data_IF_572354905716
#
_entry.id   IF_572354905716
#
_cell.length_a   1.000
_cell.length_b   1.000
_cell.length_c   1.000
_cell.angle_alpha   90.00
_cell.angle_beta   90.00
_cell.angle_gamma   90.00
#
_symmetry.space_group_name_H-M   'P 1'
#
loop_
_entity.id
_entity.type
_entity.pdbx_description
1 polymer ?
#
# COMPACT_ATOMS: atom_id res chain seq x y z
N UNK A 1 -19.08 6.68 -5.38
CA UNK A 1 -18.33 6.84 -6.21
C UNK A 1 -18.54 8.72 -6.15
N UNK A 2 -18.17 9.24 -5.74
CA UNK A 2 -18.67 10.82 -5.80
C UNK A 2 -18.25 11.47 -6.99
N UNK A 3 -16.57 11.79 -6.87
CA UNK A 3 -15.72 11.81 -7.78
C UNK A 3 -16.01 12.01 -9.41
N UNK A 4 -16.47 11.00 -9.57
CA UNK A 4 -16.65 11.09 -11.15
C UNK A 4 -17.85 12.26 -11.74
N UNK A 5 -18.39 12.16 -10.50
CA UNK A 5 -19.61 12.86 -10.97
C UNK A 5 -19.46 14.45 -11.10
N UNK A 6 -17.93 15.10 -10.20
CA UNK A 6 -17.86 16.36 -10.10
C UNK A 6 -17.22 16.51 -11.49
N UNK A 7 -16.40 16.19 -12.44
CA UNK A 7 -15.69 16.49 -13.48
C UNK A 7 -14.23 16.40 -12.65
N UNK A 8 -14.11 16.45 -11.61
CA UNK A 8 -12.55 16.70 -10.69
C UNK A 8 -11.49 15.78 -11.43
N UNK A 9 -11.03 15.51 -12.73
CA UNK A 9 -9.96 14.64 -12.90
C UNK A 9 -8.99 14.26 -11.93
N UNK A 10 -9.43 13.31 -11.15
CA UNK A 10 -8.64 12.87 -9.76
C UNK A 10 -7.28 12.66 -10.49
N UNK A 11 -6.41 13.49 -9.87
CA UNK A 11 -4.91 13.47 -10.31
C UNK A 11 -4.32 11.99 -8.74
N UNK A 12 -2.84 12.36 -9.25
CA UNK A 12 -2.00 11.12 -8.22
C UNK A 12 -1.98 11.67 -6.72
N UNK A 13 -2.40 12.46 -6.98
CA UNK A 13 -2.50 13.61 -5.30
C UNK A 13 -3.78 13.62 -4.95
N UNK A 14 -4.77 13.40 -5.71
CA UNK A 14 -5.81 12.74 -5.16
C UNK A 14 -6.01 11.49 -4.32
N UNK A 15 -5.43 10.55 -5.33
CA UNK A 15 -5.76 8.99 -5.02
C UNK A 15 -4.79 8.67 -3.71
N UNK A 16 -3.57 9.26 -3.76
CA UNK A 16 -2.65 9.17 -2.75
C UNK A 16 -3.14 9.77 -1.28
N UNK A 17 -3.91 10.77 -1.30
CA UNK A 17 -4.75 11.43 -0.09
C UNK A 17 -5.84 10.81 0.16
N UNK A 18 -7.10 9.72 -0.71
CA UNK A 18 -7.49 9.41 -0.11
C UNK A 18 -7.32 7.37 0.21
N UNK A 19 -6.59 6.95 -0.14
CA UNK A 19 -5.39 5.79 -0.17
C UNK A 19 -4.82 5.93 0.97
N UNK A 20 -3.80 7.16 1.82
CA UNK A 20 -3.75 7.64 3.10
C UNK A 20 -4.96 7.42 3.96
N UNK A 21 -6.06 8.17 3.55
CA UNK A 21 -7.18 8.54 4.88
C UNK A 21 -7.93 6.92 4.95
N UNK A 22 -7.98 6.03 3.69
CA UNK A 22 -8.59 4.62 3.89
C UNK A 22 -7.98 3.73 4.71
N UNK A 23 -6.36 3.92 4.46
CA UNK A 23 -5.07 3.32 5.33
C UNK A 23 -5.83 3.52 7.25
N UNK A 24 -6.01 4.67 7.29
CA UNK A 24 -6.10 5.18 8.95
C UNK A 24 -7.35 4.88 9.28
N UNK A 25 -8.39 4.55 8.25
CA UNK A 25 -10.08 4.21 8.80
C UNK A 25 -10.02 2.58 8.88
N UNK A 26 -8.48 1.65 8.72
CA UNK A 26 -8.67 0.33 8.09
C UNK A 26 -9.52 -0.36 7.49
N UNK A 27 -9.68 0.46 6.27
CA UNK A 27 -10.45 0.07 4.81
C UNK A 27 -9.31 -0.13 4.27
N UNK A 28 -8.78 -1.46 3.99
CA UNK A 28 -7.51 -1.83 3.51
C UNK A 28 -7.76 -2.76 2.08
N UNK A 29 -9.14 -2.86 2.11
CA UNK A 29 -9.88 -3.61 0.53
C UNK A 29 -10.35 -2.23 -0.43
N UNK A 30 -10.32 -1.25 0.30
CA UNK A 30 -11.03 0.04 -0.25
C UNK A 30 -9.68 0.90 -0.99
N UNK A 31 -8.85 0.22 -0.21
CA UNK A 31 -7.72 1.24 -0.09
C UNK A 31 -6.71 0.52 -1.59
N UNK A 32 -6.79 -0.66 -1.21
CA UNK A 32 -6.23 -1.78 -2.48
C UNK A 32 -7.21 -1.44 -3.62
N UNK A 33 -8.55 -1.23 -3.72
CA UNK A 33 -9.17 -0.96 -5.04
C UNK A 33 -8.96 0.38 -5.77
N UNK A 34 -8.93 1.42 -4.75
CA UNK A 34 -8.64 2.66 -5.40
C UNK A 34 -6.91 3.02 -5.68
N UNK A 35 -6.05 2.29 -5.55
CA UNK A 35 -4.61 1.92 -6.09
C UNK A 35 -4.62 1.12 -7.28
N UNK A 36 -5.90 0.34 -7.56
CA UNK A 36 -6.11 -0.32 -9.21
C UNK A 36 -6.74 0.32 -9.92
N UNK A 37 -7.85 1.09 -9.58
CA UNK A 37 -8.33 2.34 -10.21
C UNK A 37 -7.32 3.16 -10.85
N UNK A 38 -6.51 3.57 -9.62
CA UNK A 38 -5.06 4.47 -10.39
C UNK A 38 -4.65 3.56 -12.01
N UNK A 39 -3.98 2.13 -11.79
CA UNK A 39 -3.55 1.78 -12.57
C UNK A 39 -4.36 1.60 -13.93
N UNK A 40 -5.58 1.51 -13.79
CA UNK A 40 -6.60 1.39 -14.78
C UNK A 40 -7.00 2.55 -15.47
N UNK A 41 -6.95 3.77 -14.80
CA UNK A 41 -7.28 5.13 -15.26
C UNK A 41 -5.71 5.72 -15.98
N UNK A 42 -4.80 4.90 -15.94
CA UNK A 42 -3.46 5.30 -16.70
C UNK A 42 -2.14 6.01 -15.79
N UNK A 43 -3.07 6.41 -14.38
CA UNK A 43 -2.05 7.04 -13.28
C UNK A 43 -1.09 6.12 -12.72
N UNK A 44 0.12 6.51 -12.84
CA UNK A 44 1.16 5.41 -12.14
C UNK A 44 1.30 5.33 -10.37
N UNK A 45 1.06 4.39 -9.85
CA UNK A 45 1.46 4.41 -8.54
C UNK A 45 2.60 4.95 -8.16
N UNK A 46 3.28 5.80 -7.18
CA UNK A 46 4.41 6.23 -7.23
C UNK A 46 4.81 5.43 -5.68
N UNK A 47 6.37 6.19 -5.66
CA UNK A 47 6.67 5.74 -4.13
C UNK A 47 5.87 5.99 -2.66
N UNK A 48 4.89 7.25 -2.74
CA UNK A 48 4.22 7.33 -1.80
C UNK A 48 3.03 6.76 -1.68
N UNK A 49 2.70 6.16 -2.73
CA UNK A 49 1.14 5.15 -2.61
C UNK A 49 1.94 3.95 -2.34
N UNK A 50 3.01 3.57 -2.32
CA UNK A 50 3.45 2.04 -1.81
C UNK A 50 3.83 1.68 -0.86
N UNK A 51 4.63 2.94 -0.35
CA UNK A 51 4.79 3.27 1.24
C UNK A 51 3.78 3.08 1.74
N UNK A 52 2.60 4.27 2.17
CA UNK A 52 1.28 4.01 2.48
C UNK A 52 0.66 3.15 2.70
N UNK A 53 0.51 2.14 1.71
CA UNK A 53 -0.21 1.14 1.62
C UNK A 53 0.84 -0.34 2.58
N UNK A 54 2.02 -0.07 2.23
CA UNK A 54 3.29 -1.11 3.00
C UNK A 54 3.57 -1.06 4.45
N UNK A 55 3.18 0.69 4.77
CA UNK A 55 3.28 0.88 6.60
C UNK A 55 2.04 0.87 7.05
N UNK A 56 0.85 1.04 6.14
CA UNK A 56 -0.48 0.43 7.35
C UNK A 56 -0.97 -0.74 7.47
N UNK A 57 -0.39 -1.30 6.31
CA UNK A 57 -1.11 -2.94 5.89
C UNK A 57 0.03 -4.12 6.60
N UNK A 58 1.03 -3.51 7.11
CA UNK A 58 2.17 -4.22 8.12
C UNK A 58 1.26 -4.67 9.10
N UNK A 59 0.61 -3.47 9.56
CA UNK A 59 -0.29 -3.66 10.97
C UNK A 59 -1.51 -4.77 10.96
N UNK A 60 -2.01 -4.67 9.81
CA UNK A 60 -3.95 -4.95 9.71
C UNK A 60 -3.46 -5.71 8.77
N UNK A 61 -2.85 -6.43 7.97
CA UNK A 61 -2.63 -7.47 6.88
C UNK A 61 -1.70 -8.27 7.36
N UNK A 62 -1.28 -9.93 6.52
CA UNK A 62 -0.95 -11.01 6.49
C UNK A 62 0.78 -10.44 5.85
N UNK A 63 2.04 -11.11 6.76
CA UNK A 63 2.76 -11.16 6.16
C UNK A 63 3.40 -11.26 4.81
N UNK A 64 2.80 -12.58 4.38
CA UNK A 64 2.58 -12.51 2.86
C UNK A 64 1.81 -11.67 1.94
N UNK A 65 1.00 -11.09 2.34
CA UNK A 65 0.40 -9.81 1.46
C UNK A 65 1.05 -8.68 1.05
N UNK A 66 1.91 -8.22 2.46
CA UNK A 66 2.79 -7.23 2.81
C UNK A 66 3.62 -7.22 1.60
N UNK A 67 4.70 -8.86 1.82
CA UNK A 67 5.26 -9.08 0.70
C UNK A 67 5.56 -9.07 -0.46
N UNK A 68 4.09 -9.45 -0.97
CA UNK A 68 3.59 -9.59 -2.35
C UNK A 68 3.65 -7.88 -2.89
N UNK A 69 2.76 -7.01 -2.12
CA UNK A 69 3.11 -5.55 -2.30
C UNK A 69 4.17 -5.04 -2.08
N UNK A 70 5.05 -5.20 -1.64
CA UNK A 70 6.22 -4.85 -1.57
C UNK A 70 7.02 -5.29 -3.32
N UNK A 71 7.06 -6.83 -3.53
CA UNK A 71 7.32 -7.44 -4.32
C UNK A 71 6.78 -6.15 -5.45
N UNK A 72 5.54 -6.46 -5.40
CA UNK A 72 5.21 -5.74 -6.99
C UNK A 72 5.42 -3.96 -7.02
N UNK A 73 6.10 -3.58 -5.85
CA UNK A 73 6.35 -1.92 -5.98
C UNK A 73 7.73 -2.32 -6.88
N UNK A 74 8.56 -2.73 -6.44
CA UNK A 74 9.83 -3.14 -7.14
C UNK A 74 9.54 -3.94 -8.68
N UNK A 75 8.50 -4.89 -8.94
CA UNK A 75 8.63 -4.88 -10.50
C UNK A 75 8.03 -3.86 -10.62
N UNK A 76 7.66 -2.42 -10.37
CA UNK A 76 6.97 -1.81 -11.42
C UNK A 76 7.98 -0.57 -11.27
N UNK A 77 9.35 -1.17 -10.75
CA UNK A 77 10.59 0.18 -11.46
C UNK A 77 10.32 0.99 -9.97
N UNK A 78 9.74 0.93 -9.10
CA UNK A 78 9.79 1.76 -7.68
C UNK A 78 10.25 1.44 -6.59
N UNK A 79 12.03 2.33 -5.94
CA UNK A 79 12.69 1.95 -5.27
C UNK A 79 12.09 1.59 -4.17
N UNK A 80 12.69 0.54 -3.06
CA UNK A 80 11.61 0.89 -1.79
C UNK A 80 12.89 1.39 -0.93
N UNK A 81 12.60 2.82 0.10
CA UNK A 81 13.68 3.60 0.55
C UNK A 81 13.59 2.47 1.68
N UNK A 82 14.95 2.57 2.72
CA UNK A 82 15.90 2.53 3.96
C UNK A 82 14.29 1.77 4.83
N UNK A 83 13.29 2.94 5.02
CA UNK A 83 12.55 3.34 5.63
C UNK A 83 11.21 2.43 5.81
N UNK A 84 11.45 2.13 4.45
CA UNK A 84 10.15 0.62 3.86
C UNK A 84 10.72 -0.05 4.06
N UNK A 85 11.78 -0.96 4.52
CA UNK A 85 12.69 -1.69 4.27
C UNK A 85 12.93 -2.36 6.29
N UNK A 86 13.35 -1.14 6.73
CA UNK A 86 13.23 -1.18 8.32
C UNK A 86 11.74 -1.55 9.00
N UNK A 87 10.73 -1.07 8.03
CA UNK A 87 8.94 -1.16 8.64
C UNK A 87 8.89 -2.56 8.20
N UNK A 88 9.19 -3.46 7.20
CA UNK A 88 8.93 -4.48 6.75
C UNK A 88 9.95 -5.80 7.72
N UNK A 89 11.05 -5.48 7.73
CA UNK A 89 12.07 -6.50 8.72
C UNK A 89 11.50 -6.60 10.00
N UNK A 90 11.39 -5.12 10.56
CA UNK A 90 11.69 -5.97 11.83
C UNK A 90 10.12 -6.77 12.21
N UNK A 91 8.82 -6.10 11.96
CA UNK A 91 8.02 -6.97 12.67
C UNK A 91 7.92 -8.41 11.97
N UNK A 92 8.57 -8.42 10.68
CA UNK A 92 8.50 -9.67 9.99
C UNK A 92 9.13 -11.23 10.78
N UNK A 93 10.66 -10.46 10.95
CA UNK A 93 11.34 -11.51 11.61
C UNK A 93 11.01 -12.00 13.10
N UNK A 94 9.80 -11.08 14.08
CA UNK A 94 9.59 -11.16 15.44
C UNK A 94 8.57 -12.09 15.27
N UNK A 95 7.39 -12.82 13.80
CA UNK A 95 6.59 -13.32 13.28
C UNK A 95 7.24 -15.06 13.24
N UNK A 96 8.55 -14.90 12.23
CA UNK A 96 9.10 -15.67 12.09
C UNK A 96 9.57 -16.64 13.57
N UNK A 97 10.01 -16.06 14.52
CA UNK A 97 10.52 -16.13 15.67
C UNK A 97 9.18 -17.30 16.80
N UNK A 98 8.00 -16.60 16.35
CA UNK A 98 6.88 -17.30 16.97
C UNK A 98 6.39 -18.53 16.47
N UNK A 99 6.56 -18.92 15.14
CA UNK A 99 6.76 -20.01 13.89
C UNK A 99 7.61 -21.06 14.39
N UNK A 100 8.78 -21.03 14.74
CA UNK A 100 9.72 -21.68 15.05
C UNK A 100 9.40 -22.62 17.17
N UNK A 101 8.41 -22.40 17.37
CA UNK A 101 8.36 -22.40 18.87
C UNK A 101 6.90 -23.34 18.93
N UNK A 102 6.44 -23.61 18.04
CA UNK A 102 5.39 -24.53 18.02
C UNK A 102 5.97 -26.24 17.75
#
# INVERSE_FOLDING_TARGET
MEMKSLGISANRVTYNTLINLLCKCDCEEEAKELMKMMIVQGIRPNFVTYTTLVTHFIKTCSPDEVIALHNYMILKGVVPHQKTYDTIVAPLLLEEGRKKKS
#
